data_IF_537367677541
#
_entry.id   IF_537367677541
#
_cell.length_a   1.000
_cell.length_b   1.000
_cell.length_c   1.000
_cell.angle_alpha   90.00
_cell.angle_beta   90.00
_cell.angle_gamma   90.00
#
_symmetry.space_group_name_H-M   'P 1'
#
loop_
_entity.id
_entity.type
_entity.pdbx_description
1 polymer ?
#
# COMPACT_ATOMS: atom_id res chain seq x y z
N UNK A 1 -7.09 27.62 -9.77
CA UNK A 1 -7.50 26.62 -8.68
C UNK A 1 -7.76 25.19 -9.71
N UNK A 2 -7.30 24.35 -9.04
CA UNK A 2 -7.09 23.13 -9.99
C UNK A 2 -8.54 22.46 -9.95
N UNK A 3 -9.03 22.13 -11.14
CA UNK A 3 -10.22 21.61 -11.11
C UNK A 3 -9.92 19.66 -10.80
N UNK A 4 -11.33 19.95 -9.43
CA UNK A 4 -11.77 18.64 -9.34
C UNK A 4 -12.73 18.43 -9.45
N UNK A 5 -12.34 16.86 -9.79
CA UNK A 5 -13.41 15.87 -10.03
C UNK A 5 -14.90 15.98 -9.46
N UNK A 6 -16.29 15.65 -9.68
CA UNK A 6 -17.10 15.41 -9.17
C UNK A 6 -17.17 13.62 -8.24
N UNK A 7 -16.84 12.98 -9.40
CA UNK A 7 -16.66 11.44 -8.87
C UNK A 7 -15.99 11.31 -7.54
N UNK A 8 -17.01 10.41 -6.56
CA UNK A 8 -15.98 10.16 -5.06
C UNK A 8 -15.18 9.36 -5.55
N UNK A 9 -14.21 9.11 -4.37
CA UNK A 9 -12.66 8.09 -4.27
C UNK A 9 -13.86 7.36 -4.58
N UNK A 10 -14.42 6.45 -3.88
CA UNK A 10 -14.93 5.31 -4.33
C UNK A 10 -15.53 4.80 -5.40
N UNK A 11 -16.29 5.51 -6.17
CA UNK A 11 -16.40 5.91 -7.63
C UNK A 11 -15.21 5.83 -8.88
N UNK A 12 -14.81 6.40 -8.25
CA UNK A 12 -13.02 6.33 -8.86
C UNK A 12 -12.44 4.93 -8.63
N UNK A 13 -12.10 4.58 -7.86
CA UNK A 13 -11.50 3.08 -7.55
C UNK A 13 -12.11 2.09 -8.06
N UNK A 14 -13.60 2.08 -8.33
CA UNK A 14 -14.57 0.99 -8.57
C UNK A 14 -13.98 1.25 -10.45
N UNK A 15 -13.76 2.82 -10.70
CA UNK A 15 -13.98 2.53 -12.32
C UNK A 15 -12.57 1.92 -12.67
N UNK A 16 -11.29 2.52 -11.98
CA UNK A 16 -9.78 1.98 -12.43
C UNK A 16 -9.34 0.69 -12.52
N UNK A 17 -10.06 -0.03 -10.91
CA UNK A 17 -10.00 -1.58 -10.84
C UNK A 17 -10.47 -1.90 -12.34
N UNK A 18 -11.88 -1.45 -12.84
CA UNK A 18 -12.31 -2.10 -14.00
C UNK A 18 -12.01 -1.93 -15.40
N UNK A 19 -11.42 -1.25 -15.26
CA UNK A 19 -10.23 -0.37 -16.77
C UNK A 19 -9.04 -0.76 -16.25
N UNK A 20 -8.57 -1.67 -15.72
CA UNK A 20 -7.31 -2.52 -15.53
C UNK A 20 -6.13 -1.41 -14.71
N UNK A 21 -6.53 -0.45 -13.53
CA UNK A 21 -5.86 -0.06 -12.87
C UNK A 21 -5.64 1.54 -13.69
N UNK A 22 -6.43 2.13 -14.65
CA UNK A 22 -5.94 3.57 -15.10
C UNK A 22 -6.20 4.58 -14.48
N UNK A 23 -5.16 5.32 -14.79
CA UNK A 23 -5.69 6.81 -13.89
C UNK A 23 -6.88 7.84 -15.15
N UNK A 24 -7.03 8.50 -14.06
CA UNK A 24 -8.16 9.46 -15.09
C UNK A 24 -7.45 11.17 -14.48
N UNK A 25 -7.02 11.59 -15.07
CA UNK A 25 -6.78 13.25 -15.33
C UNK A 25 -7.93 13.66 -16.01
N UNK A 26 -7.92 14.51 -15.07
CA UNK A 26 -9.42 15.66 -15.49
C UNK A 26 -9.08 16.52 -16.90
N UNK A 27 -9.85 16.26 -17.88
CA UNK A 27 -9.79 17.01 -19.48
C UNK A 27 -10.48 18.65 -19.49
N UNK A 28 -11.67 17.98 -18.99
CA UNK A 28 -13.05 18.95 -19.18
C UNK A 28 -13.69 18.99 -17.99
N UNK A 29 -14.32 19.62 -17.61
CA UNK A 29 -15.56 20.17 -16.85
C UNK A 29 -16.53 21.07 -17.16
N UNK A 30 -17.76 20.86 -16.96
CA UNK A 30 -18.77 21.84 -18.10
C UNK A 30 -19.38 22.77 -17.47
N UNK A 31 -18.95 22.76 -15.81
CA UNK A 31 -19.68 24.10 -14.98
C UNK A 31 -18.47 25.00 -14.73
N UNK A 32 -16.81 24.41 -15.55
CA UNK A 32 -16.03 25.82 -15.69
C UNK A 32 -15.92 25.99 -16.71
N UNK A 33 -15.90 25.39 -18.38
CA UNK A 33 -15.36 25.68 -19.60
C UNK A 33 -16.69 26.08 -19.94
N UNK A 34 -17.87 25.93 -19.96
CA UNK A 34 -19.63 25.99 -19.96
C UNK A 34 -19.45 24.54 -21.15
N UNK A 35 -20.64 23.97 -21.02
CA UNK A 35 -21.16 22.91 -21.66
C UNK A 35 -21.02 23.05 -23.26
N UNK A 36 -20.27 22.37 -23.72
CA UNK A 36 -20.70 22.66 -26.12
C UNK A 36 -19.64 21.38 -26.28
N UNK A 37 -20.62 20.79 -27.05
CA UNK A 37 -19.66 19.74 -27.73
C UNK A 37 -18.72 19.77 -28.72
N UNK A 38 -18.65 21.36 -29.26
CA UNK A 38 -17.29 21.46 -29.51
C UNK A 38 -16.00 21.72 -28.70
N UNK A 39 -16.39 22.58 -27.32
CA UNK A 39 -15.31 22.89 -26.34
C UNK A 39 -14.76 21.25 -26.07
N UNK A 40 -15.86 20.31 -25.57
CA UNK A 40 -15.74 18.87 -25.43
C UNK A 40 -14.62 18.46 -25.82
N UNK A 41 -14.93 18.14 -27.45
CA UNK A 41 -14.24 17.59 -28.67
C UNK A 41 -12.78 18.07 -28.99
N UNK A 42 -13.01 19.34 -28.90
CA UNK A 42 -11.50 20.21 -28.79
C UNK A 42 -10.49 19.62 -27.81
N UNK A 43 -10.93 19.58 -26.52
CA UNK A 43 -10.12 19.40 -25.65
C UNK A 43 -9.97 18.00 -25.48
N UNK A 44 -10.86 16.84 -25.47
CA UNK A 44 -10.12 15.51 -25.76
C UNK A 44 -9.68 15.16 -27.21
N UNK A 45 -9.70 15.68 -27.98
CA UNK A 45 -8.95 15.56 -29.12
C UNK A 45 -7.48 14.87 -28.78
N UNK A 46 -6.93 14.00 -29.72
CA UNK A 46 -5.49 13.44 -29.59
C UNK A 46 -4.86 13.40 -28.20
N UNK A 47 -6.17 12.88 -27.14
CA UNK A 47 -5.25 13.12 -25.92
C UNK A 47 -5.50 11.30 -25.46
N UNK A 48 -5.66 10.58 -26.28
CA UNK A 48 -5.51 8.54 -26.78
C UNK A 48 -6.73 8.38 -25.77
N UNK A 49 -6.45 7.35 -25.03
CA UNK A 49 -8.16 6.94 -24.29
C UNK A 49 -8.40 7.71 -23.19
N UNK A 50 -9.94 8.21 -23.89
CA UNK A 50 -10.88 8.90 -23.56
C UNK A 50 -11.72 8.41 -22.31
N UNK A 51 -12.24 9.22 -20.92
CA UNK A 51 -13.70 8.56 -20.38
C UNK A 51 -14.55 9.87 -20.50
N UNK A 52 -15.55 9.75 -21.06
CA UNK A 52 -17.13 10.75 -20.24
C UNK A 52 -17.23 10.45 -19.40
N UNK A 53 -18.25 11.49 -18.62
CA UNK A 53 -18.82 11.10 -17.74
C UNK A 53 -19.50 11.98 -17.08
N UNK A 54 -21.19 11.33 -16.86
CA UNK A 54 -22.38 12.38 -17.12
C UNK A 54 -22.90 12.29 -15.79
N UNK A 55 -22.90 13.28 -14.68
CA UNK A 55 -23.70 13.52 -13.85
C UNK A 55 -25.31 13.25 -13.84
N UNK A 56 -26.07 12.93 -13.61
CA UNK A 56 -27.70 13.14 -13.20
C UNK A 56 -28.15 13.01 -11.35
N UNK A 57 -29.31 13.56 -11.06
CA UNK A 57 -29.51 12.99 -10.05
C UNK A 57 -29.45 11.76 -9.41
N UNK A 58 -29.88 10.43 -10.44
CA UNK A 58 -30.42 9.39 -9.84
C UNK A 58 -28.95 8.36 -10.34
N UNK A 59 -28.15 8.75 -11.20
CA UNK A 59 -27.32 8.29 -11.80
C UNK A 59 -25.90 8.55 -12.22
N UNK A 60 -24.72 8.09 -12.81
CA UNK A 60 -23.71 8.49 -12.89
C UNK A 60 -23.32 7.97 -14.41
N UNK A 61 -23.39 8.37 -15.76
CA UNK A 61 -23.09 7.74 -17.16
C UNK A 61 -21.94 7.71 -17.46
N UNK A 62 -21.00 6.92 -17.84
CA UNK A 62 -19.65 7.08 -18.39
C UNK A 62 -19.78 6.11 -19.57
N UNK A 63 -18.69 6.70 -20.87
CA UNK A 63 -19.02 6.33 -21.91
C UNK A 63 -17.09 6.70 -22.38
N UNK A 64 -16.54 5.21 -22.28
CA UNK A 64 -15.00 4.77 -22.23
C UNK A 64 -14.75 4.52 -23.91
N UNK A 65 -13.85 5.61 -24.36
CA UNK A 65 -13.65 5.29 -25.72
C UNK A 65 -11.70 4.73 -25.64
N UNK A 66 -11.80 3.49 -26.10
CA UNK A 66 -10.35 2.70 -25.80
C UNK A 66 -9.26 3.58 -26.82
N UNK A 67 -9.94 3.97 -27.95
CA UNK A 67 -9.07 4.74 -29.18
C UNK A 67 -9.08 6.17 -29.06
N UNK A 68 -9.82 6.75 -28.23
CA UNK A 68 -9.74 8.05 -27.67
C UNK A 68 -10.61 8.67 -29.00
N UNK A 69 -10.65 10.07 -29.08
CA UNK A 69 -11.81 11.16 -30.68
C UNK A 69 -11.06 10.91 -31.81
N UNK A 70 -11.14 9.86 -32.41
CA UNK A 70 -10.09 9.62 -33.90
C UNK A 70 -11.51 9.93 -34.93
N UNK A 71 -12.78 10.55 -35.15
CA UNK A 71 -13.07 10.91 -35.77
C UNK A 71 -15.10 9.97 -36.18
N UNK A 72 -15.49 10.38 -36.98
CA UNK A 72 -16.99 9.88 -36.98
C UNK A 72 -17.85 9.88 -35.70
N UNK A 73 -17.61 8.05 -35.55
CA UNK A 73 -18.19 7.07 -35.16
C UNK A 73 -17.27 6.38 -34.44
N UNK A 74 -16.99 6.55 -33.37
CA UNK A 74 -16.01 5.85 -32.16
C UNK A 74 -16.98 4.87 -31.37
N UNK A 75 -16.58 3.54 -31.31
CA UNK A 75 -16.77 2.77 -30.56
C UNK A 75 -16.72 2.83 -29.17
N UNK A 76 -17.72 2.85 -28.59
CA UNK A 76 -17.56 2.83 -26.56
C UNK A 76 -17.89 2.15 -26.03
N UNK A 77 -17.42 2.16 -25.09
CA UNK A 77 -18.18 1.33 -23.58
C UNK A 77 -18.93 1.69 -22.78
N UNK A 78 -19.76 1.90 -21.96
CA UNK A 78 -20.82 2.53 -21.41
C UNK A 78 -21.10 1.70 -20.50
N UNK A 79 -20.96 2.35 -19.13
CA UNK A 79 -21.56 1.94 -17.79
C UNK A 79 -22.17 2.92 -17.06
N UNK A 80 -22.64 2.69 -16.05
CA UNK A 80 -23.54 3.40 -15.30
C UNK A 80 -23.23 2.99 -13.42
N UNK A 81 -23.19 4.23 -13.16
CA UNK A 81 -22.62 4.15 -11.24
C UNK A 81 -23.96 4.78 -10.77
N UNK A 82 -24.76 3.61 -9.86
CA UNK A 82 -25.72 3.67 -9.16
C UNK A 82 -25.79 3.12 -7.83
N UNK A 83 -26.46 3.98 -7.05
CA UNK A 83 -26.68 3.47 -5.75
C UNK A 83 -26.64 1.76 -5.35
N UNK A 84 -27.34 0.97 -6.47
CA UNK A 84 -27.23 -0.65 -6.86
C UNK A 84 -26.12 -0.92 -7.12
N UNK A 85 -25.26 -0.16 -7.57
CA UNK A 85 -23.68 -0.97 -7.86
C UNK A 85 -22.96 -0.51 -9.24
N UNK A 86 -22.22 -1.02 -9.82
CA UNK A 86 -21.69 -1.02 -10.93
C UNK A 86 -22.37 -1.53 -12.34
N UNK A 87 -22.92 -1.15 -13.23
CA UNK A 87 -23.55 -1.92 -14.20
C UNK A 87 -22.76 -1.52 -15.66
N UNK A 88 -22.23 -2.34 -16.57
CA UNK A 88 -21.84 -2.26 -17.63
C UNK A 88 -22.53 -2.60 -19.08
N UNK A 89 -22.57 -1.92 -20.16
CA UNK A 89 -22.92 -2.73 -21.64
C UNK A 89 -21.58 -3.14 -22.17
N UNK A 90 -21.53 -4.25 -22.24
CA UNK A 90 -20.23 -5.17 -22.83
C UNK A 90 -20.54 -4.68 -24.12
N UNK A 91 -19.50 -5.65 -24.93
CA UNK A 91 -19.59 -5.93 -26.60
C UNK A 91 -20.47 -6.73 -26.87
N UNK A 92 -21.62 -6.23 -27.29
CA UNK A 92 -21.87 -7.17 -28.65
C UNK A 92 -21.93 -6.74 -30.01
N UNK A 93 -22.06 -8.03 -30.46
CA UNK A 93 -22.07 -7.66 -32.25
C UNK A 93 -22.18 -6.52 -32.59
N UNK A 94 -22.84 -5.78 -31.79
CA UNK A 94 -23.33 -4.14 -32.44
C UNK A 94 -22.09 -3.36 -31.08
N UNK A 95 -21.41 -3.22 -31.33
CA UNK A 95 -20.80 -2.04 -30.62
C UNK A 95 -21.61 -0.84 -30.06
N UNK A 96 -22.02 0.10 -28.85
CA UNK A 96 -22.45 1.50 -29.36
C UNK A 96 -21.97 2.54 -29.30
N UNK A 97 -22.30 3.34 -29.67
CA UNK A 97 -21.69 4.63 -30.41
C UNK A 97 -22.33 6.22 -29.90
N UNK A 98 -20.92 6.79 -29.54
CA UNK A 98 -21.41 8.10 -29.13
C UNK A 98 -22.14 8.80 -30.57
N UNK A 99 -22.92 9.68 -30.01
CA UNK A 99 -23.41 10.72 -31.12
C UNK A 99 -23.29 11.90 -30.51
N UNK A 100 -23.03 13.21 -31.22
CA UNK A 100 -23.36 14.53 -30.95
C UNK A 100 -24.23 15.46 -31.61
N UNK A 101 -24.60 14.63 -32.70
CA UNK A 101 -26.00 15.46 -33.22
C UNK A 101 -26.63 14.33 -33.98
N UNK A 102 -28.07 14.99 -33.69
CA UNK A 102 -29.40 14.01 -34.41
C UNK A 102 -29.38 13.18 -35.64
N UNK A 103 -28.31 12.01 -35.56
CA UNK A 103 -28.87 11.56 -37.26
C UNK A 103 -29.65 10.12 -36.29
N UNK A 104 -30.22 9.26 -37.36
CA UNK A 104 -30.90 8.11 -37.22
C UNK A 104 -30.27 7.13 -35.88
N UNK A 105 -30.82 7.03 -35.01
CA UNK A 105 -30.64 6.80 -33.72
C UNK A 105 -30.76 5.09 -34.02
N UNK A 106 -29.45 4.29 -34.54
CA UNK A 106 -29.69 2.64 -34.25
C UNK A 106 -30.06 2.31 -32.42
N UNK A 107 -30.32 1.17 -32.51
CA UNK A 107 -31.01 0.68 -31.32
C UNK A 107 -29.48 0.81 -30.36
N UNK A 108 -28.56 0.62 -30.45
CA UNK A 108 -27.54 0.61 -29.34
C UNK A 108 -26.82 2.21 -29.94
N UNK A 109 -27.21 3.43 -29.77
CA UNK A 109 -26.73 4.60 -29.61
C UNK A 109 -26.73 5.71 -28.55
N UNK A 110 -26.04 6.22 -27.80
CA UNK A 110 -25.98 7.29 -26.78
C UNK A 110 -25.81 8.38 -27.48
N UNK A 111 -27.12 9.35 -27.66
CA UNK A 111 -26.88 10.60 -27.77
C UNK A 111 -26.61 11.84 -26.75
N UNK A 112 -25.47 12.45 -27.02
CA UNK A 112 -24.96 13.43 -26.00
C UNK A 112 -25.31 14.50 -26.24
N UNK A 113 -26.28 15.10 -25.74
CA UNK A 113 -26.79 16.79 -26.24
C UNK A 113 -26.00 17.30 -25.04
N UNK A 114 -26.67 19.30 -25.11
CA UNK A 114 -26.21 19.97 -23.93
C UNK A 114 -26.72 19.95 -23.04
N UNK A 115 -28.14 19.48 -23.13
CA UNK A 115 -28.89 19.31 -21.59
C UNK A 115 -29.24 17.89 -20.92
N UNK A 116 -29.40 17.04 -21.91
CA UNK A 116 -29.58 15.17 -21.92
C UNK A 116 -28.73 14.59 -22.23
N UNK A 117 -28.65 13.46 -22.05
CA UNK A 117 -27.95 11.94 -22.60
C UNK A 117 -29.76 11.92 -23.08
N UNK A 118 -29.53 11.19 -24.24
CA UNK A 118 -30.22 10.49 -24.77
C UNK A 118 -30.20 9.08 -24.81
N UNK A 119 -30.63 7.65 -24.22
CA UNK A 119 -29.85 6.49 -24.48
C UNK A 119 -31.20 5.57 -25.11
N UNK A 120 -30.47 4.81 -25.90
CA UNK A 120 -31.38 3.53 -26.57
C UNK A 120 -32.03 3.15 -25.12
N UNK A 121 -33.18 2.36 -26.08
CA UNK A 121 -34.22 1.77 -24.49
C UNK A 121 -33.28 -0.09 -24.80
N UNK A 122 -32.52 -0.15 -25.18
CA UNK A 122 -31.88 -1.23 -25.27
C UNK A 122 -30.45 -1.32 -24.22
N UNK A 123 -29.86 -0.16 -24.61
CA UNK A 123 -28.73 0.15 -23.36
C UNK A 123 -29.39 0.47 -22.24
N UNK A 124 -30.83 1.70 -21.87
CA UNK A 124 -31.25 1.50 -21.06
C UNK A 124 -31.31 0.21 -20.03
N UNK A 125 -32.04 -0.89 -21.09
CA UNK A 125 -31.92 -2.11 -20.47
C UNK A 125 -31.33 -2.90 -19.68
N UNK A 126 -30.41 -2.74 -20.09
CA UNK A 126 -28.60 -3.36 -19.74
C UNK A 126 -28.17 -2.61 -18.68
N UNK A 127 -28.38 -1.52 -18.75
CA UNK A 127 -27.54 -0.51 -17.50
C UNK A 127 -28.93 -0.44 -16.07
N UNK A 128 -29.71 -0.98 -16.59
CA UNK A 128 -30.53 -0.79 -15.84
C UNK A 128 -31.52 0.44 -15.59
N UNK A 129 -31.07 1.57 -16.00
CA UNK A 129 -31.11 2.77 -16.16
C UNK A 129 -33.00 2.86 -16.36
N UNK A 130 -33.51 3.99 -15.18
CA UNK A 130 -34.81 4.19 -14.87
C UNK A 130 -34.85 5.69 -15.30
N UNK A 131 -35.02 6.05 -16.76
CA UNK A 131 -35.34 7.30 -17.54
C UNK A 131 -36.45 7.26 -18.08
N UNK A 132 -37.05 7.92 -17.81
CA UNK A 132 -38.35 9.05 -18.52
C UNK A 132 -37.92 9.11 -19.97
N UNK A 133 -39.04 8.67 -21.35
CA UNK A 133 -38.49 8.24 -22.39
C UNK A 133 -37.30 8.32 -23.03
N UNK A 134 -36.29 7.99 -22.29
CA UNK A 134 -34.86 7.59 -22.32
C UNK A 134 -33.54 8.71 -22.52
N UNK A 135 -34.58 9.51 -22.05
CA UNK A 135 -33.70 10.89 -21.82
C UNK A 135 -33.55 11.40 -20.12
N UNK A 136 -32.06 11.33 -19.80
CA UNK A 136 -31.37 11.84 -18.27
C UNK A 136 -30.97 12.94 -18.77
N UNK A 137 -31.53 14.18 -17.60
CA UNK A 137 -31.26 15.36 -17.75
C UNK A 137 -29.34 15.23 -17.04
N UNK A 138 -28.56 15.88 -17.50
CA UNK A 138 -26.97 16.92 -17.26
C UNK A 138 -27.12 17.13 -16.19
N UNK A 139 -26.79 17.37 -14.82
CA UNK A 139 -26.21 18.24 -13.83
C UNK A 139 -24.42 18.60 -14.34
N UNK A 140 -23.89 17.77 -14.17
CA UNK A 140 -22.11 18.04 -14.70
C UNK A 140 -21.92 16.55 -15.92
N UNK A 141 -21.15 17.63 -16.85
CA UNK A 141 -20.08 16.29 -17.38
C UNK A 141 -18.67 16.41 -17.48
N UNK A 142 -17.84 15.49 -17.34
CA UNK A 142 -16.41 15.49 -16.98
C UNK A 142 -15.92 14.55 -17.74
N UNK A 143 -14.85 15.35 -18.52
CA UNK A 143 -14.16 14.08 -19.74
C UNK A 143 -12.55 14.19 -18.68
N UNK A 144 -12.13 12.65 -18.88
CA UNK A 144 -10.56 12.03 -18.41
C UNK A 144 -9.78 11.51 -19.56
N UNK A 145 -8.67 12.15 -19.72
CA UNK A 145 -7.47 10.96 -20.06
C UNK A 145 -7.75 10.47 -19.40
N UNK A 146 -7.43 8.69 -20.00
CA UNK A 146 -6.85 7.19 -19.12
C UNK A 146 -6.08 7.04 -19.74
N UNK A 147 -4.96 7.18 -18.55
CA UNK A 147 -3.65 6.82 -18.73
C UNK A 147 -3.11 5.58 -18.28
N UNK A 148 -1.89 4.66 -18.85
CA UNK A 148 -1.70 3.52 -18.28
C UNK A 148 -0.88 3.91 -17.14
N UNK A 149 -1.36 2.67 -15.98
CA UNK A 149 -0.29 3.26 -15.17
C UNK A 149 1.21 3.03 -15.11
N UNK A 150 1.71 2.27 -15.96
CA UNK A 150 2.77 2.44 -16.71
C UNK A 150 3.34 3.27 -17.91
N UNK A 151 2.86 4.41 -17.56
CA UNK A 151 3.50 5.38 -18.25
C UNK A 151 4.84 5.78 -18.06
N UNK A 152 5.68 5.67 -18.81
CA UNK A 152 7.17 5.45 -19.24
C UNK A 152 7.41 6.73 -18.33
N UNK A 153 7.28 8.10 -17.98
CA UNK A 153 7.51 9.11 -17.37
C UNK A 153 7.14 8.58 -15.94
N UNK A 154 6.43 8.04 -15.30
CA UNK A 154 6.12 7.78 -13.93
C UNK A 154 6.75 6.55 -13.68
N UNK A 155 7.22 5.86 -14.63
CA UNK A 155 8.23 4.39 -14.29
C UNK A 155 9.79 4.79 -13.55
N UNK A 156 10.01 6.05 -14.74
CA UNK A 156 11.17 6.72 -14.43
C UNK A 156 11.73 7.32 -13.22
N UNK A 157 10.27 7.92 -12.45
CA UNK A 157 10.56 8.50 -10.94
C UNK A 157 10.55 7.35 -9.86
N UNK A 158 10.09 6.64 -10.25
CA UNK A 158 9.48 5.02 -9.41
C UNK A 158 11.72 4.74 -9.00
N UNK A 159 11.82 4.15 -10.56
CA UNK A 159 13.09 3.91 -11.02
C UNK A 159 14.24 4.48 -10.05
N UNK A 160 14.41 6.00 -10.14
CA UNK A 160 14.88 7.20 -9.55
C UNK A 160 15.00 6.94 -8.40
N UNK A 161 13.77 7.12 -7.92
CA UNK A 161 13.23 7.22 -6.50
C UNK A 161 14.02 5.26 -5.39
N UNK A 162 13.84 4.63 -6.39
CA UNK A 162 14.12 3.31 -5.90
C UNK A 162 16.04 3.33 -5.91
N UNK A 163 16.52 3.65 -6.94
CA UNK A 163 18.16 3.75 -6.83
C UNK A 163 18.42 4.72 -5.59
N UNK A 164 17.69 5.82 -5.63
CA UNK A 164 18.48 6.50 -4.58
C UNK A 164 18.39 6.05 -2.82
N UNK A 165 16.92 5.41 -2.76
CA UNK A 165 16.71 5.01 -1.99
C UNK A 165 18.07 3.47 -1.26
N UNK A 166 18.36 2.69 -2.47
CA UNK A 166 18.69 1.60 -2.08
C UNK A 166 20.31 2.25 -1.82
N UNK A 167 20.92 2.79 -2.66
CA UNK A 167 22.04 4.13 -2.60
C UNK A 167 22.35 4.51 -1.06
N UNK A 168 20.64 5.39 -0.70
CA UNK A 168 21.37 6.17 0.52
C UNK A 168 20.88 4.84 1.60
N UNK A 169 20.62 3.48 1.91
CA UNK A 169 20.60 2.29 2.40
C UNK A 169 22.13 1.51 2.24
N UNK A 170 22.87 1.18 1.20
CA UNK A 170 24.06 1.23 1.40
C UNK A 170 25.09 2.07 1.65
N UNK A 171 24.83 3.14 1.45
CA UNK A 171 25.86 4.27 2.34
C UNK A 171 25.42 4.48 3.90
N UNK A 172 24.85 3.93 4.80
CA UNK A 172 23.91 4.19 5.38
C UNK A 172 25.44 3.93 6.95
N UNK A 173 25.35 4.89 7.57
CA UNK A 173 26.34 4.10 8.73
C UNK A 173 25.58 4.42 9.95
N UNK A 174 26.32 3.64 11.01
CA UNK A 174 25.48 3.78 12.45
C UNK A 174 25.51 4.74 13.15
N UNK A 175 25.10 5.72 13.86
CA UNK A 175 25.38 7.19 14.61
C UNK A 175 27.03 6.83 15.38
N UNK A 176 28.04 7.94 14.79
CA UNK A 176 28.97 8.12 15.46
C UNK A 176 30.40 6.96 15.92
N UNK A 177 29.89 5.84 15.26
CA UNK A 177 31.25 4.37 14.98
C UNK A 177 30.77 4.01 15.89
N UNK A 178 29.92 4.28 16.75
CA UNK A 178 29.17 3.09 18.27
C UNK A 178 29.35 2.25 18.14
N UNK A 179 29.18 1.73 17.04
CA UNK A 179 28.48 -0.03 16.36
C UNK A 179 28.79 -0.30 14.91
N UNK A 180 29.17 -1.12 14.48
CA UNK A 180 29.48 -1.51 13.14
C UNK A 180 28.19 -1.84 12.53
N UNK A 181 27.79 -2.46 13.36
CA UNK A 181 25.83 -2.96 12.61
C UNK A 181 24.85 -2.17 13.58
N UNK A 182 23.66 -1.60 13.10
CA UNK A 182 22.38 -1.51 13.99
C UNK A 182 21.90 -2.71 14.03
N UNK A 183 20.91 -3.45 15.24
CA UNK A 183 20.11 -4.12 15.34
C UNK A 183 18.66 -3.82 15.80
N UNK A 184 18.08 -4.29 14.45
CA UNK A 184 16.58 -3.82 14.37
C UNK A 184 15.69 -5.02 15.18
N UNK A 185 14.77 -5.15 16.01
CA UNK A 185 14.36 -6.16 16.35
C UNK A 185 12.81 -5.95 15.94
N UNK A 186 12.00 -7.01 15.49
CA UNK A 186 10.87 -7.03 14.89
C UNK A 186 10.43 -7.90 15.71
N UNK A 187 9.09 -7.67 16.37
CA UNK A 187 8.10 -7.79 17.15
C UNK A 187 6.58 -7.71 16.68
N UNK A 188 5.45 -8.40 17.07
CA UNK A 188 4.26 -8.50 16.92
C UNK A 188 3.69 -9.93 16.47
N UNK A 189 2.78 -10.20 15.88
CA UNK A 189 1.47 -11.13 16.36
C UNK A 189 2.07 -12.34 15.13
N UNK A 190 1.76 -13.19 15.83
CA UNK A 190 2.17 -14.80 14.57
C UNK A 190 1.51 -14.69 13.17
N UNK A 191 1.53 -14.74 12.56
CA UNK A 191 1.06 -14.53 11.21
C UNK A 191 1.60 -12.46 10.71
N UNK A 192 1.92 -11.95 11.29
CA UNK A 192 1.82 -10.89 10.81
C UNK A 192 3.07 -10.04 10.21
N UNK A 193 3.42 -11.14 9.78
CA UNK A 193 4.89 -10.94 8.00
C UNK A 193 6.03 -9.95 8.60
N UNK A 194 6.32 -10.86 9.97
CA UNK A 194 7.79 -10.59 10.32
C UNK A 194 8.65 -11.12 8.97
N UNK A 195 9.20 -12.67 9.58
CA UNK A 195 9.86 -13.24 8.41
C UNK A 195 9.38 -12.92 6.90
N UNK A 196 8.61 -12.55 6.19
CA UNK A 196 8.39 -12.02 4.97
C UNK A 196 8.95 -10.66 4.88
N UNK A 197 8.92 -10.06 5.87
CA UNK A 197 9.76 -8.56 6.12
C UNK A 197 11.34 -8.63 5.47
N UNK A 198 11.85 -9.74 6.59
CA UNK A 198 12.96 -10.00 6.41
C UNK A 198 13.49 -10.13 4.63
N UNK A 199 12.53 -11.61 4.50
CA UNK A 199 12.87 -11.88 3.21
C UNK A 199 12.63 -10.87 2.24
N UNK A 200 11.51 -10.02 2.19
CA UNK A 200 11.25 -8.80 1.28
C UNK A 200 12.85 -8.16 1.48
N UNK A 201 13.56 -7.53 2.32
CA UNK A 201 14.51 -6.87 2.44
C UNK A 201 15.42 -7.45 1.89
N UNK A 202 15.82 -8.66 2.22
CA UNK A 202 17.08 -9.57 1.18
C UNK A 202 16.61 -9.52 -0.42
N UNK A 203 15.44 -9.67 -0.51
CA UNK A 203 15.36 -10.07 -2.09
C UNK A 203 15.68 -8.80 -2.47
N UNK A 204 15.30 -7.35 -2.16
CA UNK A 204 15.06 -6.41 -2.74
C UNK A 204 17.13 -6.00 -2.82
N UNK A 205 17.77 -6.09 -1.51
CA UNK A 205 19.27 -5.72 -2.40
C UNK A 205 19.84 -7.25 -2.54
N UNK A 206 19.13 -7.93 -2.66
CA UNK A 206 19.93 -9.47 -3.67
C UNK A 206 19.37 -9.23 -4.97
N UNK A 207 19.04 -8.46 -5.40
CA UNK A 207 17.91 -7.81 -7.07
C UNK A 207 16.86 -9.19 -7.54
N UNK A 208 16.88 -9.94 -6.65
CA UNK A 208 16.01 -11.35 -7.00
C UNK A 208 15.13 -12.08 -5.59
N UNK A 209 14.11 -12.61 -6.05
CA UNK A 209 13.08 -12.92 -4.96
C UNK A 209 14.11 -13.87 -4.27
N UNK A 210 13.90 -14.28 -2.69
CA UNK A 210 14.56 -15.29 -1.61
C UNK A 210 13.71 -15.44 -0.60
N UNK A 211 13.22 -16.98 -0.52
CA UNK A 211 12.50 -17.26 0.53
C UNK A 211 13.41 -18.04 1.51
N UNK A 212 14.64 -17.66 1.76
CA UNK A 212 15.99 -18.49 2.89
C UNK A 212 15.30 -18.08 4.30
N UNK A 213 13.94 -17.67 4.53
CA UNK A 213 13.25 -17.74 5.67
C UNK A 213 11.72 -18.77 5.43
N UNK A 214 11.88 -19.77 6.24
CA UNK A 214 10.39 -20.13 6.08
C UNK A 214 9.56 -19.56 6.79
N UNK A 215 8.59 -19.19 5.66
CA UNK A 215 7.21 -18.25 6.43
C UNK A 215 6.53 -19.23 6.25
N UNK A 216 5.91 -19.36 7.52
CA UNK A 216 3.54 -20.05 6.92
C UNK A 216 3.12 -19.60 7.99
N UNK A 217 1.83 -20.30 8.22
CA UNK A 217 0.79 -19.43 9.01
C UNK A 217 -0.20 -20.38 10.06
N UNK A 218 0.88 -21.71 10.29
CA UNK A 218 0.63 -22.35 10.98
C UNK A 218 -0.27 -21.92 12.33
N UNK A 219 -0.66 -22.76 12.86
CA UNK A 219 -1.19 -21.91 14.18
C UNK A 219 -0.39 -21.88 15.61
N UNK A 220 0.80 -22.42 15.23
CA UNK A 220 2.01 -22.68 16.55
C UNK A 220 2.88 -22.05 16.15
N UNK A 221 3.39 -21.09 14.40
CA UNK A 221 4.32 -20.18 14.25
C UNK A 221 5.47 -21.28 13.60
N UNK A 222 5.94 -20.86 12.61
CA UNK A 222 7.25 -21.60 11.90
C UNK A 222 8.48 -20.80 12.71
N UNK A 223 8.75 -19.59 13.41
CA UNK A 223 9.88 -18.71 13.61
C UNK A 223 9.47 -19.17 15.57
N UNK A 224 10.31 -20.38 15.88
CA UNK A 224 10.27 -20.68 17.04
C UNK A 224 11.88 -20.49 18.02
N UNK A 225 12.85 -19.68 16.87
CA UNK A 225 14.13 -19.30 17.47
C UNK A 225 14.14 -17.39 17.26
N UNK A 226 15.00 -16.84 18.09
CA UNK A 226 15.27 -15.87 17.74
C UNK A 226 16.84 -15.99 17.04
N UNK A 227 16.07 -14.99 15.70
CA UNK A 227 17.41 -15.50 14.72
C UNK A 227 17.99 -13.63 13.89
N UNK A 228 19.01 -13.73 13.80
CA UNK A 228 19.79 -12.59 13.62
C UNK A 228 20.33 -12.57 11.76
N UNK A 229 19.88 -11.73 10.70
CA UNK A 229 19.61 -11.48 9.72
C UNK A 229 20.79 -10.56 9.30
N UNK A 230 21.79 -10.52 9.16
CA UNK A 230 22.53 -9.79 8.31
C UNK A 230 22.54 -9.33 6.79
N UNK A 231 21.88 -8.61 5.84
CA UNK A 231 22.18 -8.32 4.53
C UNK A 231 23.11 -8.01 3.86
N UNK A 232 22.97 -8.90 2.97
CA UNK A 232 24.32 -8.40 1.90
C UNK A 232 23.34 -7.71 0.43
N UNK A 233 24.44 -7.16 0.02
CA UNK A 233 23.87 -6.71 -1.46
C UNK A 233 24.46 -7.53 -2.74
N UNK A 234 23.87 -7.60 -3.49
CA UNK A 234 24.36 -8.96 -4.85
C UNK A 234 25.48 -8.77 -5.06
N UNK A 235 26.56 -7.43 -5.27
CA UNK A 235 27.96 -7.37 -5.63
C UNK A 235 29.17 -6.87 -4.38
N UNK A 236 28.25 -7.49 -3.46
CA UNK A 236 28.87 -6.72 -1.86
C UNK A 236 29.15 -8.11 -1.61
N UNK A 237 31.00 -7.99 -0.89
CA UNK A 237 31.02 -8.96 -0.09
C UNK A 237 30.87 -8.99 1.20
N UNK A 238 31.28 -8.08 1.34
CA UNK A 238 30.87 -7.46 2.90
C UNK A 238 29.22 -7.63 3.55
N UNK A 239 28.19 -7.59 4.77
CA UNK A 239 27.27 -7.17 4.75
C UNK A 239 27.02 -5.99 5.30
N UNK A 240 25.67 -5.50 5.19
CA UNK A 240 25.11 -3.63 4.92
C UNK A 240 25.41 -3.40 6.66
N UNK A 241 25.61 -2.14 7.24
CA UNK A 241 26.07 -2.00 8.68
C UNK A 241 24.65 -1.91 9.60
N UNK A 242 23.57 -3.18 9.23
CA UNK A 242 22.75 -3.38 9.96
C UNK A 242 22.15 -5.12 9.88
N UNK A 243 21.32 -5.38 11.12
CA UNK A 243 20.98 -6.46 11.20
C UNK A 243 19.47 -6.57 11.30
N UNK A 244 18.58 -7.02 11.05
CA UNK A 244 17.38 -7.75 11.18
C UNK A 244 17.45 -9.15 12.17
N UNK A 245 16.44 -8.74 13.19
CA UNK A 245 16.12 -9.63 14.37
C UNK A 245 15.15 -9.83 14.56
N UNK A 246 14.66 -11.68 13.98
CA UNK A 246 12.96 -12.00 14.04
C UNK A 246 12.91 -12.57 14.98
N UNK A 247 11.60 -12.92 15.85
CA UNK A 247 11.81 -13.11 16.86
C UNK A 247 10.44 -14.19 17.09
N UNK A 248 9.97 -15.16 17.75
CA UNK A 248 8.76 -15.26 17.95
C UNK A 248 7.54 -14.27 17.87
N UNK A 249 6.99 -15.14 17.42
CA UNK A 249 5.11 -14.04 17.90
C UNK A 249 5.14 -13.41 19.11
N UNK A 250 4.00 -13.17 19.27
CA UNK A 250 3.05 -12.40 20.37
C UNK A 250 2.29 -13.24 20.23
N UNK A 251 1.83 -14.15 21.22
CA UNK A 251 0.23 -14.30 21.65
C UNK A 251 0.07 -14.41 22.73
N UNK A 252 -1.24 -14.74 22.79
CA UNK A 252 -2.31 -14.54 24.31
C UNK A 252 -2.01 -15.65 25.60
N UNK A 253 -1.65 -16.61 25.52
CA UNK A 253 -1.25 -17.79 26.18
C UNK A 253 -0.08 -19.03 25.83
N UNK A 254 0.62 -18.60 24.36
CA UNK A 254 1.63 -18.77 23.63
C UNK A 254 2.90 -17.59 23.28
N UNK A 255 3.80 -18.19 22.37
CA UNK A 255 4.61 -17.43 21.56
C UNK A 255 5.52 -16.47 22.50
N UNK A 256 6.01 -15.38 22.09
CA UNK A 256 7.09 -15.01 22.81
C UNK A 256 6.67 -13.93 24.79
N UNK A 257 7.25 -14.62 25.66
CA UNK A 257 7.07 -14.67 26.56
C UNK A 257 7.66 -12.67 27.18
N UNK A 258 7.17 -11.87 28.06
CA UNK A 258 7.14 -10.39 28.42
C UNK A 258 8.72 -10.66 28.59
N UNK A 259 9.16 -11.36 29.33
CA UNK A 259 10.49 -11.41 29.99
C UNK A 259 11.40 -11.41 29.22
N UNK A 260 11.66 -12.73 28.01
CA UNK A 260 12.34 -12.32 26.83
C UNK A 260 12.52 -11.47 26.02
N UNK A 261 11.72 -10.52 25.71
CA UNK A 261 11.78 -9.27 25.15
C UNK A 261 12.99 -8.42 25.64
N UNK A 262 13.16 -8.16 27.12
CA UNK A 262 14.16 -7.99 27.88
C UNK A 262 15.09 -8.67 27.53
N UNK A 263 15.39 -9.98 27.49
CA UNK A 263 16.97 -10.51 27.21
C UNK A 263 17.33 -10.29 26.42
N UNK A 264 16.30 -9.91 24.97
CA UNK A 264 16.45 -9.86 23.77
C UNK A 264 17.08 -8.80 23.46
N UNK A 265 16.47 -7.71 23.98
CA UNK A 265 16.75 -5.90 24.20
C UNK A 265 18.32 -5.59 24.61
N UNK A 266 18.39 -6.13 25.99
CA UNK A 266 19.63 -6.28 26.11
C UNK A 266 20.71 -6.36 25.85
N UNK A 267 20.35 -7.52 24.92
CA UNK A 267 21.94 -8.63 24.25
C UNK A 267 22.15 -9.77 24.55
N UNK A 268 21.34 -10.32 25.86
CA UNK A 268 21.28 -11.20 26.77
C UNK A 268 21.10 -12.56 25.82
N UNK A 269 19.91 -12.72 24.80
CA UNK A 269 20.28 -13.46 23.92
C UNK A 269 20.86 -14.48 22.55
N UNK A 270 21.26 -15.17 22.30
CA UNK A 270 21.82 -15.22 21.50
C UNK A 270 21.37 -15.86 20.11
N UNK A 271 22.03 -15.23 19.12
CA UNK A 271 21.58 -16.17 17.70
C UNK A 271 20.62 -17.46 18.12
N UNK A 272 20.19 -17.98 17.11
CA UNK A 272 19.34 -19.52 17.24
C UNK A 272 18.68 -19.75 18.33
N UNK A 273 18.74 -18.92 19.64
CA UNK A 273 18.03 -19.29 20.73
C UNK A 273 16.67 -19.97 20.30
N UNK A 274 15.87 -21.02 21.01
CA UNK A 274 14.66 -21.47 20.86
C UNK A 274 14.26 -21.05 21.66
N UNK A 275 12.90 -20.20 21.74
CA UNK A 275 12.00 -20.24 23.21
C UNK A 275 11.48 -21.00 23.03
N UNK A 276 11.33 -21.23 24.97
CA UNK A 276 10.38 -22.42 25.73
C UNK A 276 8.97 -21.11 25.89
N UNK A 277 7.87 -21.42 25.57
CA UNK A 277 6.81 -20.96 25.60
C UNK A 277 6.40 -20.63 27.37
N UNK A 278 6.75 -21.82 27.77
CA UNK A 278 6.48 -21.81 29.11
C UNK A 278 7.30 -21.20 30.12
N UNK A 279 8.69 -21.03 29.94
CA UNK A 279 9.73 -20.48 30.48
C UNK A 279 10.78 -19.53 29.95
N UNK A 280 10.51 -18.43 30.71
CA UNK A 280 11.76 -17.54 29.55
C UNK A 280 13.03 -17.76 29.66
N UNK A 281 14.41 -17.49 28.96
CA UNK A 281 15.83 -17.34 29.39
C UNK A 281 15.63 -17.16 30.45
N UNK A 282 17.07 -17.44 31.20
CA UNK A 282 17.53 -16.94 32.98
C UNK A 282 19.16 -16.88 32.61
N UNK A 283 19.38 -16.36 33.55
CA UNK A 283 20.90 -16.18 33.88
C UNK A 283 21.72 -17.34 33.76
N UNK A 284 21.14 -18.71 34.27
CA UNK A 284 21.60 -20.01 34.10
C UNK A 284 21.60 -20.95 33.07
N UNK A 285 20.80 -20.53 31.53
CA UNK A 285 21.03 -21.05 30.82
C UNK A 285 22.84 -20.59 29.99
N UNK A 286 23.22 -22.21 29.31
CA UNK A 286 24.50 -22.28 29.03
C UNK A 286 25.29 -21.19 28.34
N UNK A 287 23.77 -20.97 26.99
CA UNK A 287 24.20 -19.96 25.76
C UNK A 287 23.92 -18.36 26.29
N UNK A 288 23.59 -18.24 27.75
CA UNK A 288 23.39 -16.71 28.31
C UNK A 288 24.68 -15.65 27.67
N UNK A 289 24.32 -14.45 27.54
CA UNK A 289 25.27 -13.44 27.59
C UNK A 289 25.19 -12.68 28.59
N UNK A 290 26.30 -12.78 29.00
CA UNK A 290 26.33 -12.27 30.63
C UNK A 290 26.37 -10.64 30.56
N UNK A 291 27.31 -10.29 30.00
CA UNK A 291 27.70 -8.80 30.10
C UNK A 291 27.83 -8.71 28.38
N UNK A 292 26.66 -7.93 27.65
CA UNK A 292 26.63 -7.97 26.24
C UNK A 292 26.81 -6.42 26.27
N UNK A 293 27.58 -6.12 25.18
CA UNK A 293 28.16 -5.14 25.08
C UNK A 293 27.33 -4.16 24.24
N UNK A 294 26.90 -2.49 24.08
CA UNK A 294 26.39 -2.43 22.70
C UNK A 294 26.02 -2.69 21.53
N UNK A 295 27.14 -3.60 20.93
CA UNK A 295 26.92 -4.08 19.51
C UNK A 295 25.96 -5.09 19.32
N UNK A 296 25.66 -5.72 20.98
CA UNK A 296 24.80 -6.90 21.07
C UNK A 296 23.22 -6.54 21.62
N UNK A 297 23.24 -5.44 21.53
CA UNK A 297 21.71 -4.61 21.92
C UNK A 297 21.23 -4.37 20.99
N UNK A 298 19.89 -4.33 21.29
CA UNK A 298 18.64 -3.55 20.22
C UNK A 298 18.94 -2.31 19.99
N UNK A 299 18.85 -1.72 19.15
CA UNK A 299 19.15 -0.07 19.06
C UNK A 299 17.69 0.27 18.57
N UNK A 300 16.91 -0.58 17.69
CA UNK A 300 15.42 -0.05 17.12
C UNK A 300 14.41 -1.19 17.45
N UNK A 301 12.91 -1.25 18.00
CA UNK A 301 11.99 -2.13 18.04
C UNK A 301 11.25 -1.77 16.64
N UNK A 302 10.57 -2.69 16.24
CA UNK A 302 9.54 -2.52 14.90
C UNK A 302 8.78 -3.53 15.45
N UNK A 303 7.25 -2.64 15.50
CA UNK A 303 6.58 -3.55 15.64
C UNK A 303 5.69 -3.73 14.34
N UNK A 304 5.32 -5.05 14.67
CA UNK A 304 4.74 -5.76 13.15
C UNK A 304 3.92 -6.16 13.64
N UNK A 305 2.84 -5.70 12.59
CA UNK A 305 1.28 -6.11 12.39
C UNK A 305 0.47 -6.26 10.77
N UNK A 306 -0.61 -7.16 10.33
CA UNK A 306 -1.25 -7.77 9.79
C UNK A 306 -2.11 -6.18 9.64
N UNK A 307 -2.43 -5.17 8.70
CA UNK A 307 -3.46 -4.28 8.46
C UNK A 307 -4.81 -4.73 8.66
N UNK A 308 -5.39 -6.14 8.07
CA UNK A 308 -6.36 -6.31 7.81
C UNK A 308 -6.55 -6.83 9.16
N UNK A 309 -5.64 -7.45 9.81
CA UNK A 309 -6.37 -8.37 11.54
C UNK A 309 -6.05 -7.76 12.63
N UNK A 310 -5.43 -6.42 12.46
CA UNK A 310 -4.58 -5.44 14.07
C UNK A 310 -5.86 -5.81 14.88
N UNK A 311 -7.32 -5.35 14.52
CA UNK A 311 -8.60 -5.07 14.83
C UNK A 311 -9.06 -6.17 15.66
N UNK A 312 -8.89 -7.70 15.32
CA UNK A 312 -9.35 -8.90 15.87
C UNK A 312 -8.69 -9.30 16.69
N UNK A 313 -7.94 -8.71 16.99
CA UNK A 313 -6.73 -9.32 18.53
C UNK A 313 -7.51 -9.07 19.61
N UNK A 314 -7.25 -10.10 20.44
CA UNK A 314 -7.80 -10.43 21.82
C UNK A 314 -7.20 -8.54 23.12
N UNK A 315 -8.35 -8.61 23.65
CA UNK A 315 -8.14 -7.47 24.91
C UNK A 315 -6.58 -8.10 25.80
N UNK A 316 -6.31 -9.15 25.63
CA UNK A 316 -5.07 -9.67 26.68
C UNK A 316 -3.80 -9.32 25.19
N UNK A 317 -3.80 -9.88 24.43
CA UNK A 317 -2.95 -9.39 23.45
C UNK A 317 -2.17 -7.85 23.36
N UNK A 318 -3.45 -7.18 23.26
CA UNK A 318 -3.28 -5.54 22.92
C UNK A 318 -2.98 -5.16 24.18
N UNK A 319 -3.08 -5.53 25.14
CA UNK A 319 -2.93 -5.47 26.59
C UNK A 319 -1.48 -5.79 26.81
N UNK A 320 -0.61 -6.54 26.38
CA UNK A 320 0.49 -7.27 26.53
C UNK A 320 1.29 -6.68 25.14
N UNK A 321 1.14 -5.87 24.44
CA UNK A 321 1.75 -5.23 23.66
C UNK A 321 1.81 -3.96 23.85
N UNK A 322 0.84 -3.46 24.44
CA UNK A 322 0.85 -1.95 25.07
C UNK A 322 1.89 -1.68 26.25
N UNK A 323 1.98 -2.51 27.30
CA UNK A 323 2.84 -3.03 28.42
C UNK A 323 4.15 -2.85 27.88
N UNK A 324 4.74 -3.47 26.79
CA UNK A 324 6.03 -3.87 26.20
C UNK A 324 5.92 -2.68 25.81
N UNK A 325 5.27 -1.94 24.76
CA UNK A 325 5.93 -0.23 24.82
C UNK A 325 5.55 0.64 25.17
N UNK A 326 4.87 0.61 26.54
CA UNK A 326 4.94 1.55 27.47
C UNK A 326 6.55 1.51 29.07
N UNK A 327 6.96 0.27 28.68
CA UNK A 327 7.85 -0.17 28.96
C UNK A 327 9.01 0.46 28.33
N UNK A 328 9.07 0.21 27.00
CA UNK A 328 9.97 0.73 25.60
C UNK A 328 10.20 1.80 26.01
N UNK A 329 9.39 2.79 26.50
CA UNK A 329 9.16 3.94 26.45
C UNK A 329 9.83 4.66 27.75
N UNK A 330 10.28 3.98 28.60
CA UNK A 330 10.26 4.23 30.28
C UNK A 330 11.82 4.05 30.17
N UNK A 331 12.29 3.15 29.27
CA UNK A 331 13.72 3.13 29.10
C UNK A 331 14.55 3.71 27.60
N UNK A 332 13.76 4.31 27.40
CA UNK A 332 14.17 5.54 26.21
C UNK A 332 14.42 4.40 25.15
N UNK A 333 13.50 3.12 24.93
CA UNK A 333 14.34 2.63 23.66
C UNK A 333 13.44 3.19 22.60
N UNK A 334 13.70 3.53 21.54
CA UNK A 334 12.64 3.82 20.27
C UNK A 334 12.04 2.86 19.38
N UNK A 335 10.95 3.08 19.18
CA UNK A 335 10.06 1.68 18.77
C UNK A 335 9.03 2.65 16.97
N UNK A 336 9.26 1.90 16.09
CA UNK A 336 7.76 2.27 15.48
C UNK A 336 6.68 0.85 15.20
N UNK A 337 5.92 1.44 14.27
CA UNK A 337 4.96 -0.11 13.82
C UNK A 337 5.06 0.17 12.35
N UNK A 338 5.15 -1.47 11.79
CA UNK A 338 5.05 -1.78 10.45
C UNK A 338 3.71 -2.57 10.11
N UNK A 339 2.54 -1.95 9.17
CA UNK A 339 1.68 -2.61 8.72
C UNK A 339 2.30 -3.43 7.55
N UNK A 340 1.80 -4.38 7.24
CA UNK A 340 2.19 -5.13 6.74
C UNK A 340 0.75 -5.59 5.66
N UNK A 341 0.77 -6.69 4.54
CA UNK A 341 -0.27 -6.90 3.53
C UNK A 341 -1.11 -5.23 2.94
N UNK A 342 -0.93 -4.41 3.06
CA UNK A 342 -1.42 -2.97 2.58
C UNK A 342 -2.10 -3.25 0.76
N UNK A 343 -1.12 -4.12 0.18
CA UNK A 343 -1.91 -4.74 -0.97
C UNK A 343 -3.01 -5.47 -1.16
N UNK A 344 -3.59 -5.93 -0.01
CA UNK A 344 -4.71 -6.45 0.38
C UNK A 344 -5.73 -5.73 -0.03
N UNK A 345 -6.09 -4.81 1.14
CA UNK A 345 -6.85 -4.23 1.29
C UNK A 345 -7.49 -3.60 -0.29
N UNK A 346 -8.92 -3.72 -0.05
CA UNK A 346 -9.89 -3.67 -0.95
C UNK A 346 -9.66 -2.07 -1.80
N UNK A 347 -9.57 -2.07 -3.16
CA UNK A 347 -9.40 -1.03 -3.80
C UNK A 347 -8.45 -0.45 -4.30
N UNK A 348 -7.08 -0.95 -3.60
CA UNK A 348 -5.82 -0.37 -4.12
C UNK A 348 -5.63 -1.04 -5.03
N UNK A 349 -5.31 0.28 -6.08
CA UNK A 349 -4.18 0.05 -7.38
C UNK A 349 -2.56 -0.07 -7.12
N UNK A 350 -1.84 -0.39 -7.96
CA UNK A 350 -0.69 -0.08 -8.33
C UNK A 350 -0.22 1.49 -8.00
N UNK A 351 -0.58 2.28 -8.38
CA UNK A 351 -0.83 3.74 -8.13
C UNK A 351 -0.53 3.84 -6.98
N UNK A 352 -1.75 3.67 -6.02
CA UNK A 352 -1.97 3.82 -4.82
C UNK A 352 -1.26 3.94 -4.07
N UNK A 353 -0.66 2.58 -4.16
CA UNK A 353 0.95 2.33 -3.44
C UNK A 353 1.94 3.01 -3.78
N UNK A 354 1.91 3.53 -4.54
CA UNK A 354 3.25 5.05 -4.45
C UNK A 354 2.99 6.26 -3.60
N UNK A 355 1.71 6.54 -3.64
CA UNK A 355 1.17 7.23 -2.32
C UNK A 355 0.24 7.27 -1.39
N UNK A 356 0.57 6.12 -0.75
CA UNK A 356 -0.56 4.81 0.12
C UNK A 356 -0.62 5.73 1.11
N UNK A 357 -0.39 6.64 1.89
CA UNK A 357 -0.69 7.37 3.05
C UNK A 357 -1.56 8.09 2.86
N UNK A 358 -1.90 8.97 1.19
CA UNK A 358 -2.58 9.58 1.35
C UNK A 358 -4.06 9.43 0.71
N UNK A 359 -4.05 7.64 0.28
CA UNK A 359 -5.62 7.13 0.15
C UNK A 359 -6.41 6.62 1.61
N UNK A 360 -7.25 6.75 1.30
CA UNK A 360 -8.61 6.75 2.48
C UNK A 360 -8.64 5.57 3.15
N UNK A 361 -8.86 4.81 2.00
CA UNK A 361 -8.73 3.34 3.29
C UNK A 361 -7.52 3.15 4.60
N UNK A 362 -6.20 3.50 3.19
CA UNK A 362 -5.06 3.13 4.35
C UNK A 362 -5.32 4.08 5.11
N UNK A 363 -5.61 5.53 5.26
CA UNK A 363 -5.98 6.34 6.21
C UNK A 363 -6.48 6.25 7.46
N UNK A 364 -7.90 5.30 6.78
CA UNK A 364 -8.94 5.26 8.17
C UNK A 364 -8.51 3.76 9.08
N UNK A 365 -7.59 2.83 8.24
CA UNK A 365 -7.24 1.78 8.99
C UNK A 365 -5.46 2.41 9.83
N UNK A 366 -4.75 3.62 9.41
CA UNK A 366 -3.99 4.07 10.35
C UNK A 366 -4.48 5.10 11.50
N UNK A 367 -5.36 5.65 11.31
CA UNK A 367 -6.38 6.25 12.22
C UNK A 367 -6.48 5.65 13.56
N UNK A 368 -7.47 4.28 12.80
CA UNK A 368 -7.82 2.97 13.74
C UNK A 368 -6.58 1.99 14.65
N UNK A 369 -5.51 1.87 13.66
CA UNK A 369 -4.15 1.64 14.55
C UNK A 369 -3.74 2.43 15.52
N UNK A 370 -3.97 3.70 15.43
CA UNK A 370 -3.50 4.80 16.33
C UNK A 370 -4.22 5.15 17.75
N UNK A 371 -5.38 4.84 17.41
CA UNK A 371 -6.50 4.33 18.73
C UNK A 371 -6.52 3.22 19.04
N UNK A 372 -6.16 2.11 18.91
CA UNK A 372 -6.20 1.02 19.34
C UNK A 372 -4.77 0.57 20.29
N UNK A 373 -3.55 1.08 19.33
CA UNK A 373 -2.22 1.03 20.08
C UNK A 373 -1.17 1.84 20.50
N UNK A 374 -1.74 2.95 19.94
CA UNK A 374 -1.52 4.76 20.42
C UNK A 374 0.10 5.02 20.11
N UNK A 375 -0.11 4.52 19.10
CA UNK A 375 1.23 4.73 18.40
C UNK A 375 1.13 6.06 17.48
N UNK A 376 2.36 7.23 17.59
CA UNK A 376 1.71 8.66 16.83
C UNK A 376 1.62 7.92 15.09
N UNK A 377 0.91 8.74 14.65
CA UNK A 377 0.73 8.48 12.72
C UNK A 377 2.07 8.64 12.55
N UNK A 378 3.19 9.32 12.48
CA UNK A 378 4.39 9.37 12.18
C UNK A 378 5.15 8.11 12.14
N UNK A 379 5.11 7.44 13.25
CA UNK A 379 5.42 6.55 13.52
C UNK A 379 4.80 4.46 13.01
N UNK A 380 4.18 5.28 12.28
CA UNK A 380 3.35 4.26 11.31
C UNK A 380 3.79 4.07 10.02
N UNK A 381 4.64 2.88 9.79
CA UNK A 381 5.31 2.54 8.37
C UNK A 381 3.64 1.41 7.92
N UNK A 382 3.90 1.33 6.41
CA UNK A 382 3.05 0.70 5.97
C UNK A 382 4.32 -0.31 4.81
N UNK A 383 3.84 -1.73 4.46
CA UNK A 383 4.81 -2.49 3.62
C UNK A 383 3.98 -3.70 2.98
N UNK A 384 3.89 -3.59 1.51
CA UNK A 384 3.68 -4.78 0.88
C UNK A 384 4.75 -5.80 0.69
N UNK A 385 4.93 -6.50 1.59
CA UNK A 385 5.96 -8.03 1.81
C UNK A 385 5.91 -8.84 0.40
N UNK A 386 7.06 -9.44 0.17
CA UNK A 386 7.07 -10.41 -0.94
C UNK A 386 6.46 -11.83 -0.46
N UNK A 387 5.77 -12.33 -1.14
CA UNK A 387 5.12 -13.75 -0.60
C UNK A 387 4.88 -15.06 -1.98
N UNK A 388 4.20 -14.22 -2.85
CA UNK A 388 4.20 -15.64 -3.84
C UNK A 388 4.76 -15.44 -5.14
N UNK A 389 5.48 -14.17 -5.72
CA UNK A 389 6.08 -13.32 -6.37
C UNK A 389 7.06 -14.35 -7.00
N UNK A 390 7.41 -14.08 -8.53
CA UNK A 390 8.91 -14.24 -9.20
C UNK A 390 9.38 -13.35 -9.33
N UNK A 391 8.97 -12.26 -9.40
CA UNK A 391 9.74 -10.87 -9.43
C UNK A 391 9.61 -10.00 -9.06
N UNK A 392 10.92 -9.15 -8.83
CA UNK A 392 10.60 -8.03 -7.77
C UNK A 392 9.83 -6.94 -8.52
N UNK A 393 8.93 -6.08 -7.86
CA UNK A 393 7.83 -5.08 -8.26
C UNK A 393 8.90 -3.71 -7.52
N UNK A 394 9.11 -2.83 -8.52
CA UNK A 394 9.67 -1.78 -8.18
C UNK A 394 8.64 -0.76 -7.02
N UNK A 395 7.62 -0.83 -7.00
CA UNK A 395 6.55 -0.22 -5.90
C UNK A 395 6.74 -1.15 -4.19
N UNK A 396 6.60 -1.85 -4.54
CA UNK A 396 6.94 -2.70 -3.19
C UNK A 396 8.42 -2.44 -2.69
N UNK A 397 9.08 -2.33 -4.05
CA UNK A 397 10.44 -2.20 -3.04
C UNK A 397 10.39 -0.75 -2.14
N UNK A 398 10.21 -0.13 -3.20
CA UNK A 398 10.04 1.30 -2.80
C UNK A 398 9.64 1.22 -1.83
N UNK A 399 8.48 0.79 -1.28
CA UNK A 399 7.49 0.49 0.14
C UNK A 399 8.66 0.08 1.22
N UNK A 400 9.25 -0.98 0.81
CA UNK A 400 10.12 -1.52 1.81
C UNK A 400 11.43 -0.96 1.74
N UNK A 401 12.02 -0.18 1.05
CA UNK A 401 13.43 0.43 1.24
C UNK A 401 12.83 1.94 1.99
N UNK A 402 11.97 2.25 1.78
CA UNK A 402 10.92 3.85 2.52
C UNK A 402 11.10 3.28 4.02
N UNK A 403 10.33 2.05 4.44
CA UNK A 403 10.25 1.40 5.67
C UNK A 403 11.66 1.29 6.19
N UNK A 404 12.40 0.80 5.64
CA UNK A 404 13.68 0.53 6.34
C UNK A 404 14.81 1.79 6.75
N UNK A 405 14.34 2.20 5.69
CA UNK A 405 15.28 4.16 5.59
C UNK A 405 14.83 4.27 6.91
N UNK A 406 13.23 4.59 7.37
CA UNK A 406 13.04 5.35 8.56
C UNK A 406 13.57 4.04 9.83
N UNK A 407 13.05 3.22 9.88
CA UNK A 407 13.57 1.82 10.99
C UNK A 407 15.16 2.42 11.40
N UNK A 408 16.11 2.57 10.26
CA UNK A 408 17.63 2.47 10.25
C UNK A 408 17.62 4.11 10.72
N UNK A 409 17.15 5.26 10.46
CA UNK A 409 17.38 6.58 10.95
C UNK A 409 16.49 6.68 12.65
N UNK A 410 15.73 6.18 13.01
CA UNK A 410 15.45 6.11 14.37
C UNK A 410 16.18 5.37 15.25
N UNK A 411 16.71 4.22 14.93
CA UNK A 411 17.67 3.36 15.82
C UNK A 411 19.24 4.29 15.53
N UNK A 412 19.21 5.50 14.71
CA UNK A 412 20.37 6.03 14.86
C UNK A 412 20.30 7.06 15.29
N UNK A 413 19.10 7.23 16.41
CA UNK A 413 18.09 8.72 17.26
C UNK A 413 18.85 8.03 18.74
N UNK A 414 18.35 6.99 18.39
CA UNK A 414 18.49 6.07 19.52
C UNK A 414 19.78 6.05 20.00
N UNK A 415 20.99 5.95 18.92
CA UNK A 415 22.74 5.75 19.12
C UNK A 415 22.99 7.02 19.52
N UNK A 416 22.46 8.35 19.42
CA UNK A 416 22.75 9.44 19.36
C UNK A 416 22.49 10.28 20.69
N UNK A 417 20.88 9.68 21.42
CA UNK A 417 20.69 10.04 22.44
C UNK A 417 21.61 8.83 23.92
N UNK A 418 22.82 8.03 23.62
CA UNK A 418 22.91 7.35 24.12
C UNK A 418 23.93 8.45 25.09
N UNK A 419 24.04 8.21 26.45
CA UNK A 419 25.06 9.33 26.62
C UNK A 419 26.68 8.53 26.53
N UNK A 420 27.40 9.72 25.80
CA UNK A 420 28.81 9.35 25.68
C UNK A 420 29.70 9.30 26.71
N UNK A 421 29.64 7.96 27.63
CA UNK A 421 30.99 8.19 28.52
C UNK A 421 32.31 9.12 27.91
N UNK A 422 32.38 9.92 28.16
CA UNK A 422 34.09 10.93 28.25
C UNK A 422 34.84 10.17 29.08
#
# INVERSE_FOLDING_TARGET
MAMRTRLTWQQEKCLQNYFGGKRFCLLYKASVQKFSHQNLLCTCENQGPTMIVVYSEKCVIGMYLKEGFQGKDVSITIFALQETGFSLCAKGPDSPYLLFHKRKTNDFSILLDEKAVIVSSAICKMLQLTARNNVIPIQECEAFRCEELLDERKTRGIAVLHSNLLQALRDYKPYGDLVQQTRVLLLGPIGAGKSSFVNSVKSVFKGSITHQILVGCDEDGISDKYRTYSIKAKDDSDPLPFILCDSLGLGENAGLHTDDVWHILKGHTPDRYQFDSMKPITSNHPNYTHDPLLKDRIHCVVFVFDINSFEMHSSELVAKIKKIRRDLIKHGILHLALLTHVDSLDLITKEDMTDIYNYSPVKSKLEAFHGVFGFALSDILVVSNYVSEWQLDPVKDMLILSALKEILYTANEFLEDLPLNK
#
